data_IF_167941574611
#
_entry.id   IF_167941574611
#
_cell.length_a   1.000
_cell.length_b   1.000
_cell.length_c   1.000
_cell.angle_alpha   90.00
_cell.angle_beta   90.00
_cell.angle_gamma   90.00
#
_symmetry.space_group_name_H-M   'P 1'
#
loop_
_entity.id
_entity.type
_entity.pdbx_description
1 polymer ?
#
# COMPACT_ATOMS: atom_id res chain seq x y z
N UNK A 1 10.77 -18.90 13.81
CA UNK A 1 10.57 -19.67 12.77
C UNK A 1 9.72 -18.98 11.72
N UNK A 2 10.01 -18.39 10.49
CA UNK A 2 9.05 -18.27 9.87
C UNK A 2 8.33 -18.60 9.27
N UNK A 3 6.82 -18.27 9.23
CA UNK A 3 5.78 -18.93 9.09
C UNK A 3 5.41 -18.79 7.48
N UNK A 4 4.95 -20.13 7.25
CA UNK A 4 4.84 -20.10 5.68
C UNK A 4 3.53 -19.25 5.45
N UNK A 5 3.78 -18.80 3.75
CA UNK A 5 3.13 -18.06 3.29
C UNK A 5 1.91 -18.33 3.12
N UNK A 6 0.63 -17.26 3.47
CA UNK A 6 -0.69 -17.68 4.00
C UNK A 6 -1.51 -16.52 3.31
N UNK A 7 -2.57 -16.92 2.71
CA UNK A 7 -3.57 -15.57 2.07
C UNK A 7 -4.71 -15.36 3.12
N UNK A 8 -4.98 -14.16 3.65
CA UNK A 8 -6.01 -13.86 4.37
C UNK A 8 -6.96 -12.64 3.46
N UNK A 9 -8.30 -12.72 3.85
CA UNK A 9 -9.27 -11.83 3.60
C UNK A 9 -9.61 -10.67 4.01
N UNK A 10 -9.40 -9.54 4.44
CA UNK A 10 -9.69 -8.22 4.67
C UNK A 10 -10.56 -7.60 4.20
N UNK A 11 -11.22 -6.67 5.13
CA UNK A 11 -12.86 -5.97 4.26
C UNK A 11 -11.94 -4.41 3.83
N UNK A 12 -11.81 -4.19 2.45
CA UNK A 12 -11.53 -3.29 2.17
C UNK A 12 -12.54 -2.23 2.23
N UNK A 13 -13.75 -2.50 2.29
CA UNK A 13 -14.98 -1.40 2.24
C UNK A 13 -16.30 -2.07 2.08
N UNK A 14 -17.15 -1.33 1.52
CA UNK A 14 -18.48 -1.51 1.04
C UNK A 14 -18.37 -1.09 -0.61
N UNK A 15 -19.11 -1.55 -1.50
CA UNK A 15 -19.51 -1.02 -2.97
C UNK A 15 -20.66 -0.14 -2.75
N UNK A 16 -21.24 0.75 -4.01
CA UNK A 16 -22.50 2.03 -3.87
C UNK A 16 -23.68 0.91 -3.36
N UNK A 17 -23.36 -0.66 -3.38
CA UNK A 17 -24.91 -1.03 -3.11
C UNK A 17 -24.65 -1.64 -1.53
N UNK A 18 -23.79 -1.23 -0.62
CA UNK A 18 -23.07 -1.04 0.80
C UNK A 18 -23.13 -3.16 0.89
N UNK A 19 -22.42 -3.76 -0.60
CA UNK A 19 -21.93 -5.24 -0.36
C UNK A 19 -20.34 -4.69 0.36
N UNK A 20 -19.84 -5.76 0.84
CA UNK A 20 -18.97 -5.95 1.39
C UNK A 20 -18.01 -6.20 0.23
N UNK A 21 -16.85 -5.28 -0.10
CA UNK A 21 -15.80 -5.49 -0.71
C UNK A 21 -14.50 -6.33 -0.04
N UNK A 22 -14.01 -7.97 -0.01
CA UNK A 22 -12.77 -7.87 0.49
C UNK A 22 -11.44 -7.86 -0.52
N UNK A 23 -10.78 -8.14 0.30
CA UNK A 23 -9.45 -7.82 -0.59
C UNK A 23 -8.73 -9.51 -0.11
N UNK A 24 -8.09 -10.19 -1.19
CA UNK A 24 -6.98 -11.08 -0.32
C UNK A 24 -5.68 -10.59 -0.67
N UNK A 25 -4.96 -10.45 0.75
CA UNK A 25 -3.35 -10.58 0.74
C UNK A 25 -3.04 -11.80 1.34
N UNK A 26 -1.44 -11.59 0.76
CA UNK A 26 -0.76 -12.70 1.08
C UNK A 26 0.29 -12.04 2.33
N UNK A 27 0.31 -13.10 3.43
CA UNK A 27 0.75 -12.61 4.56
C UNK A 27 2.08 -13.44 5.17
N UNK A 28 2.57 -13.29 5.92
CA UNK A 28 3.12 -14.23 6.94
C UNK A 28 2.79 -13.96 8.34
N UNK A 29 2.51 -15.36 9.23
CA UNK A 29 1.73 -15.05 10.01
C UNK A 29 2.91 -15.45 11.64
N UNK A 30 3.12 -14.25 12.28
CA UNK A 30 3.76 -14.28 13.23
C UNK A 30 3.37 -15.10 14.29
N UNK A 31 3.90 -15.61 15.59
CA UNK A 31 4.18 -16.34 16.72
C UNK A 31 2.81 -16.18 17.81
N UNK A 32 2.67 -14.96 17.41
CA UNK A 32 1.03 -14.55 18.09
C UNK A 32 -0.58 -14.15 17.73
N UNK A 33 0.02 -14.54 16.21
CA UNK A 33 -1.26 -15.03 15.40
C UNK A 33 -1.76 -13.68 14.67
N UNK A 34 -0.40 -12.40 14.89
CA UNK A 34 -0.28 -11.31 14.22
C UNK A 34 0.08 -11.51 12.15
N UNK A 35 -0.40 -10.61 11.80
CA UNK A 35 0.14 -11.06 10.33
C UNK A 35 1.20 -10.27 10.03
N UNK A 36 1.88 -10.49 9.49
CA UNK A 36 3.01 -9.26 8.43
C UNK A 36 2.61 -9.43 6.84
N UNK A 37 2.08 -7.97 6.63
CA UNK A 37 1.98 -8.16 4.52
C UNK A 37 3.35 -8.44 3.87
N UNK A 38 2.70 -9.20 3.12
CA UNK A 38 4.31 -8.88 2.43
C UNK A 38 4.19 -8.23 0.73
N UNK A 39 2.95 -7.70 0.72
CA UNK A 39 2.68 -7.14 -0.43
C UNK A 39 1.78 -5.37 0.03
N UNK A 40 1.44 -4.31 -0.67
CA UNK A 40 0.75 -3.50 -0.11
C UNK A 40 -0.26 -3.86 -1.13
N UNK A 41 -1.72 -3.33 -0.08
CA UNK A 41 -3.41 -3.39 -0.73
C UNK A 41 -3.66 -2.51 -1.81
N UNK A 42 -4.40 -2.92 -2.71
CA UNK A 42 -4.95 -2.21 -3.33
C UNK A 42 -6.28 -1.10 -3.26
N UNK A 43 -6.68 -2.15 -2.45
CA UNK A 43 -8.02 -1.18 -1.55
C UNK A 43 -8.16 -0.67 -0.15
N UNK A 44 -7.77 -1.87 0.33
CA UNK A 44 -7.82 -1.50 1.68
C UNK A 44 -6.76 -0.51 2.18
N UNK A 45 -7.66 0.70 2.56
CA UNK A 45 -6.71 2.02 3.07
C UNK A 45 -6.09 1.34 4.86
N UNK A 46 -4.95 2.93 4.67
CA UNK A 46 -4.40 2.21 6.32
C UNK A 46 -2.74 1.97 5.72
N UNK A 47 -3.45 0.36 4.89
CA UNK A 47 -2.02 -0.58 5.04
C UNK A 47 -1.06 -0.51 4.17
N UNK A 48 0.02 -0.96 3.99
CA UNK A 48 1.29 -0.74 2.98
C UNK A 48 2.29 -2.52 3.48
N UNK A 49 2.68 -2.97 2.34
CA UNK A 49 3.99 -4.00 2.90
C UNK A 49 4.48 -4.10 3.94
N UNK A 50 4.79 -4.77 4.84
CA UNK A 50 5.38 -4.90 6.07
C UNK A 50 4.80 -4.59 7.76
N UNK A 51 3.56 -3.81 7.10
CA UNK A 51 2.95 -3.27 8.45
C UNK A 51 2.52 -5.24 8.93
N UNK A 52 2.59 -5.48 10.43
CA UNK A 52 1.66 -5.92 10.95
C UNK A 52 0.42 -5.51 11.70
N UNK A 53 -0.79 -6.56 11.71
CA UNK A 53 -1.84 -6.74 11.52
C UNK A 53 -2.22 -7.71 12.68
N UNK A 54 -3.51 -7.59 13.28
CA UNK A 54 -4.38 -8.41 14.37
C UNK A 54 -5.93 -8.40 13.63
N UNK A 55 -6.58 -9.35 13.25
CA UNK A 55 -7.44 -10.25 12.15
C UNK A 55 -8.54 -9.94 13.76
N UNK A 56 -9.78 -9.60 13.28
CA UNK A 56 -10.70 -9.37 14.15
C UNK A 56 -11.73 -10.60 13.47
N UNK A 57 -11.98 -11.01 14.75
CA UNK A 57 -12.12 -12.50 14.12
C UNK A 57 -13.88 -12.85 14.03
N UNK A 58 -14.70 -11.99 13.12
CA UNK A 58 -16.23 -11.89 12.62
C UNK A 58 -16.00 -11.16 11.99
N UNK A 59 -15.34 -9.66 11.57
CA UNK A 59 -16.29 -8.77 10.69
C UNK A 59 -14.89 -9.00 9.73
N UNK A 60 -13.78 -9.46 10.06
CA UNK A 60 -12.63 -9.69 8.46
C UNK A 60 -12.00 -8.04 8.83
N UNK A 61 -12.35 -7.24 9.25
CA UNK A 61 -11.61 -5.83 10.10
C UNK A 61 -10.31 -6.57 10.64
N UNK A 62 -9.69 -5.20 10.60
CA UNK A 62 -8.21 -5.19 11.41
C UNK A 62 -7.46 -4.53 11.96
N UNK A 63 -6.68 -4.58 12.85
CA UNK A 63 -6.13 -3.26 13.78
C UNK A 63 -4.60 -3.30 13.79
N UNK A 64 -4.29 -2.62 13.29
CA UNK A 64 -2.75 -1.80 12.72
C UNK A 64 -2.34 -2.28 14.10
N UNK A 65 -0.81 -3.17 13.88
CA UNK A 65 -0.29 -3.15 15.91
C UNK A 65 1.42 -3.03 15.38
N UNK A 66 1.81 -2.35 13.89
CA UNK A 66 2.39 -2.36 14.14
C UNK A 66 3.07 -1.66 12.08
N UNK A 67 3.14 -0.12 11.90
CA UNK A 67 3.53 0.49 10.56
C UNK A 67 5.16 -0.21 9.93
N UNK A 68 5.29 -0.86 9.16
CA UNK A 68 6.59 -1.44 8.37
C UNK A 68 7.25 -0.44 7.90
N UNK A 69 7.20 0.46 7.79
CA UNK A 69 7.71 1.42 7.29
C UNK A 69 7.51 2.01 5.31
N UNK A 70 6.65 1.33 4.81
CA UNK A 70 6.38 0.95 3.64
C UNK A 70 5.48 2.58 3.12
N UNK A 71 5.13 2.93 2.56
CA UNK A 71 4.55 3.42 1.92
C UNK A 71 3.69 2.40 0.86
N UNK A 72 1.88 2.69 0.96
CA UNK A 72 1.96 1.97 -0.41
C UNK A 72 1.40 3.15 -1.40
N UNK A 73 1.85 3.15 -2.27
CA UNK A 73 1.15 4.33 -3.92
C UNK A 73 0.73 3.30 -4.94
N UNK A 74 -0.50 3.93 -5.21
CA UNK A 74 -1.35 3.26 -6.18
C UNK A 74 -1.52 4.88 -7.02
N UNK A 75 -1.49 3.90 -8.33
CA UNK A 75 -1.73 4.39 -9.77
C UNK A 75 -2.48 4.25 -10.39
N UNK A 76 -3.45 4.67 -11.19
CA UNK A 76 -4.55 4.90 -11.70
C UNK A 76 -4.53 5.23 -13.46
N UNK A 77 -4.68 4.63 -14.68
CA UNK A 77 -4.93 5.00 -15.60
C UNK A 77 -5.98 4.46 -16.08
N UNK A 78 -6.77 5.12 -17.54
CA UNK A 78 -7.62 4.20 -18.22
C UNK A 78 -7.06 3.48 -19.56
N UNK A 79 -5.90 3.97 -19.36
CA UNK A 79 -4.84 2.79 -20.24
C UNK A 79 -3.61 3.54 -20.53
N UNK A 80 -2.66 2.56 -20.99
CA UNK A 80 -1.06 3.16 -20.76
C UNK A 80 -0.65 2.74 -19.61
N UNK A 81 -0.93 1.89 -18.87
CA UNK A 81 0.06 1.34 -17.51
C UNK A 81 1.01 0.56 -18.11
N UNK A 82 1.03 -0.15 -19.04
CA UNK A 82 2.46 -0.92 -19.33
C UNK A 82 3.39 -0.36 -19.43
N UNK A 83 3.44 1.08 -20.49
CA UNK A 83 4.55 1.79 -21.05
C UNK A 83 4.89 2.87 -19.77
N UNK A 84 3.91 3.02 -19.03
CA UNK A 84 4.43 3.88 -17.66
C UNK A 84 5.31 2.86 -16.93
N UNK A 85 4.73 1.80 -16.60
CA UNK A 85 5.27 1.32 -15.24
C UNK A 85 6.68 0.63 -15.86
N UNK A 86 7.03 0.37 -17.42
CA UNK A 86 8.35 -0.04 -18.20
C UNK A 86 9.46 1.08 -17.92
N UNK A 87 8.70 2.50 -17.77
CA UNK A 87 9.67 3.84 -17.32
C UNK A 87 9.64 3.62 -15.62
N UNK A 88 8.61 4.40 -14.57
CA UNK A 88 8.45 4.29 -13.55
C UNK A 88 9.06 3.04 -13.08
N UNK A 89 8.57 1.84 -12.72
CA UNK A 89 9.38 0.47 -12.09
C UNK A 89 10.81 1.03 -11.56
N UNK A 90 11.35 0.71 -13.11
CA UNK A 90 12.85 1.14 -12.63
C UNK A 90 13.27 2.46 -11.71
N UNK A 91 12.38 3.46 -11.92
CA UNK A 91 13.16 4.45 -11.09
C UNK A 91 12.83 4.40 -9.78
N UNK A 92 11.79 3.63 -9.40
CA UNK A 92 11.08 3.60 -8.42
C UNK A 92 12.21 1.94 -7.17
N UNK A 93 12.78 1.26 -8.23
CA UNK A 93 13.41 0.25 -7.58
C UNK A 93 14.95 0.58 -7.30
N UNK A 94 15.05 1.64 -7.91
CA UNK A 94 15.94 2.18 -7.52
C UNK A 94 16.43 2.84 -6.23
N UNK A 95 15.17 3.54 -5.95
CA UNK A 95 14.47 3.99 -4.56
C UNK A 95 14.53 3.04 -3.71
N UNK A 96 14.81 1.66 -3.80
CA UNK A 96 14.40 0.43 -3.06
C UNK A 96 12.98 0.20 -3.00
N UNK A 97 11.80 0.40 -3.74
CA UNK A 97 10.68 0.30 -4.29
C UNK A 97 10.24 -0.91 -4.31
N UNK A 98 8.93 -1.21 -4.58
CA UNK A 98 8.50 -2.54 -5.42
C UNK A 98 7.47 -2.50 -5.79
N UNK A 99 7.18 -3.33 -7.21
CA UNK A 99 6.20 -3.64 -7.71
C UNK A 99 5.34 -4.29 -7.40
N UNK A 100 3.91 -4.22 -6.27
CA UNK A 100 3.85 -5.28 -6.32
C UNK A 100 2.27 -5.78 -6.51
N UNK A 101 1.16 -5.20 -7.21
CA UNK A 101 0.39 -5.49 -8.28
C UNK A 101 0.61 -4.72 -9.78
N UNK A 102 0.26 -5.39 -10.60
CA UNK A 102 0.25 -4.83 -11.72
C UNK A 102 -1.49 -5.72 -12.26
N UNK A 103 -1.63 -4.53 -13.15
CA UNK A 103 -2.86 -4.53 -13.76
C UNK A 103 -3.59 -3.68 -14.89
N UNK A 104 -3.84 -3.93 -16.03
CA UNK A 104 -4.12 -3.22 -16.84
C UNK A 104 -4.75 -1.90 -16.11
N UNK A 105 -5.38 -1.51 -15.25
CA UNK A 105 -6.21 -0.65 -14.33
C UNK A 105 -5.50 0.08 -13.62
N UNK A 106 -4.64 -0.54 -13.03
CA UNK A 106 -3.81 -0.03 -11.98
C UNK A 106 -2.40 -0.70 -11.08
N UNK A 107 -1.37 0.13 -10.68
CA UNK A 107 -0.35 -0.03 -10.51
C UNK A 107 -0.04 0.14 -8.82
N UNK A 108 0.20 -1.09 -8.33
CA UNK A 108 0.72 -0.29 -6.55
C UNK A 108 1.62 -0.78 -6.42
N UNK A 109 2.66 0.01 -5.96
CA UNK A 109 3.80 -0.03 -5.02
C UNK A 109 4.16 0.21 -3.68
N UNK A 110 5.08 -0.68 -2.90
CA UNK A 110 5.57 -0.14 -1.89
C UNK A 110 6.72 0.17 -2.33
N UNK A 111 7.59 1.42 -0.81
CA UNK A 111 8.31 2.26 -1.11
C UNK A 111 9.23 2.56 0.67
N UNK A 112 9.90 2.37 1.02
CA UNK A 112 10.02 3.07 2.43
C UNK A 112 10.16 4.57 2.64
N UNK A 113 9.66 4.97 3.80
CA UNK A 113 9.47 6.42 3.60
C UNK A 113 10.72 7.15 4.50
N UNK A 114 11.77 6.50 3.91
CA UNK A 114 13.43 7.31 4.40
C UNK A 114 13.40 7.94 3.33
N UNK A 115 12.91 7.65 1.77
CA UNK A 115 13.21 7.79 0.35
C UNK A 115 12.55 9.57 0.52
N UNK A 116 11.58 9.61 1.37
CA UNK A 116 10.94 11.32 1.41
C UNK A 116 10.26 11.35 0.47
N UNK A 117 8.84 11.88 1.31
CA UNK A 117 7.60 12.44 0.35
C UNK A 117 8.29 13.44 -1.05
N UNK A 118 9.11 14.29 -1.08
CA UNK A 118 9.33 15.03 -1.97
C UNK A 118 10.15 14.34 -3.25
N UNK A 119 10.95 13.34 -3.16
CA UNK A 119 11.54 12.30 -4.21
C UNK A 119 10.83 11.35 -4.71
N UNK A 120 9.77 10.83 -3.63
CA UNK A 120 8.60 9.93 -4.37
C UNK A 120 7.60 10.80 -5.15
N UNK A 121 7.21 11.51 -4.98
CA UNK A 121 6.34 12.74 -5.24
C UNK A 121 6.72 13.21 -6.63
N UNK A 122 8.09 13.67 -7.28
CA UNK A 122 8.63 14.09 -8.05
C UNK A 122 8.67 13.00 -9.34
N UNK A 123 8.79 11.91 -8.70
CA UNK A 123 8.65 11.04 -10.02
C UNK A 123 7.47 10.50 -10.62
N UNK A 124 6.41 10.47 -9.41
CA UNK A 124 5.24 10.44 -9.86
C UNK A 124 4.26 11.32 -10.66
N UNK A 125 4.20 12.48 -10.51
CA UNK A 125 4.36 13.92 -11.02
C UNK A 125 5.11 13.59 -12.23
N UNK A 126 6.01 13.32 -12.45
CA UNK A 126 6.60 13.38 -13.94
C UNK A 126 5.92 12.33 -14.25
N UNK A 127 5.95 10.63 -14.31
CA UNK A 127 5.71 9.95 -15.03
C UNK A 127 4.21 9.35 -15.36
N UNK A 128 3.18 9.56 -14.13
CA UNK A 128 1.72 9.45 -13.84
C UNK A 128 1.17 10.53 -14.31
N UNK A 129 1.02 11.73 -14.35
CA UNK A 129 0.68 12.90 -14.52
C UNK A 129 0.57 13.42 -16.47
N UNK A 130 2.05 12.98 -16.81
CA UNK A 130 2.51 13.10 -18.03
C UNK A 130 1.33 11.92 -19.78
N UNK A 131 0.86 10.86 -18.72
CA UNK A 131 -0.22 9.90 -19.63
C UNK A 131 -1.41 10.15 -19.32
N UNK A 132 -2.24 11.35 -18.14
CA UNK A 132 -3.23 12.28 -17.52
C UNK A 132 -3.64 10.50 -16.63
N UNK A 133 -2.74 9.76 -16.02
CA UNK A 133 -3.12 9.13 -14.80
C UNK A 133 -3.09 10.02 -13.26
N UNK A 134 -3.61 9.23 -12.57
CA UNK A 134 -3.93 9.74 -11.07
C UNK A 134 -2.75 8.99 -10.53
N UNK A 135 -2.16 9.18 -9.46
CA UNK A 135 -1.58 8.44 -8.12
C UNK A 135 -2.48 8.78 -6.74
N UNK A 136 -1.96 8.17 -5.89
CA UNK A 136 -2.60 8.39 -4.35
C UNK A 136 -2.02 7.56 -3.22
N UNK A 137 -1.44 8.13 -1.90
CA UNK A 137 -1.19 6.92 -1.20
C UNK A 137 -1.73 6.29 -0.82
N UNK A 138 -1.93 4.69 -0.22
CA UNK A 138 -2.84 4.48 0.10
C UNK A 138 -2.90 4.32 1.90
N UNK A 139 -2.10 4.86 2.25
CA UNK A 139 -1.70 4.71 4.03
C UNK A 139 -1.57 5.91 4.54
N UNK A 140 -1.05 7.05 3.69
CA UNK A 140 -0.40 8.17 4.19
C UNK A 140 -1.79 9.28 5.12
N UNK A 141 -3.10 9.49 4.74
CA UNK A 141 -3.87 10.21 5.21
C UNK A 141 -5.36 8.85 5.49
N UNK A 142 -5.88 9.77 6.52
CA UNK A 142 -6.91 9.54 7.07
C UNK A 142 -8.07 9.18 6.17
N UNK A 143 -8.60 7.50 6.04
CA UNK A 143 -9.62 6.97 5.34
C UNK A 143 -10.67 8.06 5.24
N UNK A 144 -11.00 8.65 6.40
CA UNK A 144 -12.52 9.25 6.40
C UNK A 144 -12.67 10.35 5.81
N UNK A 145 -11.11 11.13 5.92
CA UNK A 145 -10.85 12.75 5.01
C UNK A 145 -10.63 12.30 3.75
N UNK A 146 -9.63 11.49 3.51
CA UNK A 146 -8.53 11.71 2.58
C UNK A 146 -7.81 12.77 2.42
N UNK A 147 -7.35 13.89 3.39
CA UNK A 147 -6.77 14.26 3.53
C UNK A 147 -5.85 14.93 4.75
N UNK A 148 -6.07 14.33 6.09
CA UNK A 148 -5.71 14.77 7.38
C UNK A 148 -4.60 13.63 7.36
N UNK A 149 -2.78 14.06 7.56
CA UNK A 149 -1.83 13.01 7.55
C UNK A 149 -2.58 12.52 8.71
N UNK A 150 -2.03 10.95 8.71
CA UNK A 150 -1.55 9.91 9.45
C UNK A 150 -0.73 10.38 10.62
N UNK A 151 0.58 10.46 10.36
CA UNK A 151 1.68 10.93 11.05
C UNK A 151 2.83 9.64 11.48
N UNK A 152 2.20 8.70 10.70
CA UNK A 152 3.13 7.44 11.74
C UNK A 152 4.49 6.84 11.49
N UNK A 153 4.75 8.05 10.36
CA UNK A 153 5.98 7.51 9.90
C UNK A 153 6.88 8.66 11.10
N UNK A 154 6.34 8.99 11.60
CA UNK A 154 7.38 10.20 12.34
C UNK A 154 7.85 9.63 13.60
N UNK A 155 7.72 8.63 13.84
CA UNK A 155 7.66 7.24 14.46
C UNK A 155 9.38 6.82 14.47
N UNK A 156 9.56 6.33 12.89
CA UNK A 156 10.07 5.43 12.02
C UNK A 156 11.39 6.39 12.17
N UNK A 157 11.21 7.61 11.58
CA UNK A 157 12.39 8.54 11.10
C UNK A 157 12.80 9.43 12.16
N UNK A 158 12.72 9.46 13.30
CA UNK A 158 13.36 9.78 14.82
C UNK A 158 14.60 8.86 14.75
N UNK A 159 16.00 10.26 15.07
CA UNK A 159 16.65 9.83 15.00
C UNK A 159 17.28 9.03 16.31
N UNK A 160 18.09 8.22 16.17
CA UNK A 160 18.19 7.41 17.35
C UNK A 160 19.22 7.97 18.87
#
# INVERSE_FOLDING_TARGET
MVSALQVIELLAGHDPQGQPIVERLSVKQNTDDSFQLVKSPAFIKGLASGDVVKMLAESKEFEIQQHGGNLCIRVYAKSGLAAMSEQLTPELEKLGGELDIETERFLIYSIHVSCGFSTIEGLLNRYVTEVGGLWLYGNVYDPADGTTPLNWWNDILKPE
#
